data_IF_058578546897
#
_entry.id   IF_058578546897
#
_cell.length_a   1.000
_cell.length_b   1.000
_cell.length_c   1.000
_cell.angle_alpha   90.00
_cell.angle_beta   90.00
_cell.angle_gamma   90.00
#
_symmetry.space_group_name_H-M   'P 1'
#
loop_
_entity.id
_entity.type
_entity.pdbx_description
1 polymer ?
#
# COMPACT_ATOMS: atom_id res chain seq x y z
N UNK A 1 -2.80 15.23 -29.18
CA UNK A 1 -3.04 15.51 -27.94
C UNK A 1 -1.60 15.66 -27.31
N UNK A 2 -0.91 16.38 -26.54
CA UNK A 2 0.09 16.25 -25.81
C UNK A 2 0.40 15.29 -24.63
N UNK A 3 1.29 14.58 -24.64
CA UNK A 3 1.56 13.33 -23.65
C UNK A 3 1.22 14.11 -22.29
N UNK A 4 0.30 13.15 -21.66
CA UNK A 4 -0.10 13.83 -20.04
C UNK A 4 1.71 13.86 -18.91
N UNK A 5 1.34 14.73 -18.39
CA UNK A 5 2.53 15.25 -17.62
C UNK A 5 1.98 14.30 -16.14
N UNK A 6 3.22 13.50 -15.81
CA UNK A 6 2.61 12.84 -14.25
C UNK A 6 4.06 13.17 -13.54
N UNK A 7 3.70 13.31 -11.98
CA UNK A 7 4.58 13.46 -11.40
C UNK A 7 4.26 12.12 -9.95
N UNK A 8 5.19 11.14 -9.89
CA UNK A 8 5.00 10.09 -9.17
C UNK A 8 5.76 10.46 -7.85
N UNK A 9 4.95 10.69 -6.41
CA UNK A 9 5.28 11.06 -5.58
C UNK A 9 5.42 9.67 -4.18
N UNK A 10 6.12 9.78 -3.19
CA UNK A 10 5.87 8.93 -2.02
C UNK A 10 6.23 9.32 -0.77
N UNK A 11 5.62 9.27 0.25
CA UNK A 11 6.37 9.67 1.75
C UNK A 11 7.27 8.53 2.33
N UNK A 12 8.65 8.42 2.27
CA UNK A 12 9.38 7.64 2.94
C UNK A 12 9.78 7.55 4.22
N UNK A 13 10.61 7.16 4.67
CA UNK A 13 11.16 7.33 6.15
C UNK A 13 12.42 7.01 5.79
N UNK A 14 13.75 7.60 7.15
CA UNK A 14 14.87 7.64 7.19
C UNK A 14 15.11 6.29 7.99
N UNK A 15 14.08 5.17 8.09
CA UNK A 15 14.69 4.35 9.02
C UNK A 15 14.31 3.32 8.02
N UNK A 16 15.24 2.00 8.56
CA UNK A 16 14.91 0.59 7.64
C UNK A 16 13.94 -0.06 8.31
N UNK A 17 12.91 -0.72 7.29
CA UNK A 17 13.35 -1.08 5.99
C UNK A 17 12.63 -0.21 5.09
N UNK A 18 11.89 1.15 5.78
CA UNK A 18 10.98 1.74 4.72
C UNK A 18 12.32 2.51 3.85
N UNK A 19 13.75 2.37 3.88
CA UNK A 19 14.41 3.33 2.94
C UNK A 19 14.41 2.45 1.67
N UNK A 20 14.43 0.85 1.89
CA UNK A 20 14.72 -0.20 0.85
C UNK A 20 13.76 -0.07 0.33
N UNK A 21 12.34 -0.27 1.08
CA UNK A 21 10.92 -0.06 0.36
C UNK A 21 10.80 1.15 -0.72
N UNK A 22 11.23 2.23 0.01
CA UNK A 22 11.37 3.59 -1.40
C UNK A 22 12.47 3.32 -2.82
N UNK A 23 13.50 2.47 -2.27
CA UNK A 23 13.97 2.42 -3.23
C UNK A 23 13.52 0.99 -3.95
N UNK A 24 12.83 0.40 -3.79
CA UNK A 24 12.33 -1.19 -4.47
C UNK A 24 11.02 -0.67 -5.22
N UNK A 25 10.10 0.52 -5.06
CA UNK A 25 9.21 1.13 -5.34
C UNK A 25 9.82 1.93 -6.81
N UNK A 26 10.96 2.40 -6.80
CA UNK A 26 11.62 3.71 -7.46
C UNK A 26 11.96 2.72 -8.78
N UNK A 27 12.89 1.82 -8.31
CA UNK A 27 13.10 0.74 -9.55
C UNK A 27 12.27 -0.29 -10.36
N UNK A 28 11.09 -0.85 -9.32
CA UNK A 28 9.80 -1.52 -9.73
C UNK A 28 9.22 -0.28 -11.05
N UNK A 29 9.01 0.88 -10.86
CA UNK A 29 9.12 1.95 -11.67
C UNK A 29 9.28 2.01 -12.97
N UNK A 30 11.04 2.05 -12.59
CA UNK A 30 12.05 2.23 -13.98
C UNK A 30 11.84 1.08 -15.11
N UNK A 31 12.00 -0.23 -13.77
CA UNK A 31 11.77 -1.53 -14.80
C UNK A 31 10.25 -2.36 -15.44
N UNK A 32 9.45 -1.44 -14.93
CA UNK A 32 7.87 -2.13 -15.39
C UNK A 32 6.84 -1.14 -15.40
N UNK A 33 6.90 0.07 -15.02
CA UNK A 33 6.34 1.28 -15.10
C UNK A 33 6.26 1.58 -16.93
N UNK A 34 7.00 0.80 -18.19
CA UNK A 34 7.05 1.68 -19.42
C UNK A 34 6.80 3.33 -19.35
N UNK A 35 5.87 3.64 -19.29
CA UNK A 35 5.65 4.79 -19.79
C UNK A 35 5.71 6.18 -18.64
N UNK A 36 5.84 5.02 -17.06
CA UNK A 36 5.80 5.85 -16.28
C UNK A 36 6.74 6.38 -15.51
N UNK A 37 7.82 5.12 -16.32
CA UNK A 37 9.32 4.83 -16.28
C UNK A 37 10.43 6.86 -16.07
N UNK A 38 9.38 7.65 -17.32
CA UNK A 38 9.67 9.16 -17.64
C UNK A 38 9.14 10.44 -16.50
N UNK A 39 8.20 9.71 -15.62
CA UNK A 39 7.23 10.49 -15.10
C UNK A 39 8.40 11.43 -14.31
N UNK A 40 8.14 11.96 -13.77
CA UNK A 40 9.16 13.13 -12.64
C UNK A 40 9.36 12.41 -11.30
N UNK A 41 9.64 11.98 -10.88
CA UNK A 41 9.83 11.06 -9.34
C UNK A 41 10.50 12.26 -8.20
N UNK A 42 9.67 12.33 -6.99
CA UNK A 42 9.91 12.55 -6.11
C UNK A 42 9.48 11.81 -4.75
N UNK A 43 10.26 11.71 -3.98
CA UNK A 43 10.70 10.87 -2.40
C UNK A 43 10.42 12.24 -1.42
N UNK A 44 9.56 11.90 -0.33
CA UNK A 44 9.52 13.42 0.56
C UNK A 44 9.47 11.99 1.92
N UNK A 45 10.60 12.92 2.91
CA UNK A 45 11.05 12.55 3.95
C UNK A 45 10.27 14.08 4.88
N UNK A 46 10.12 13.36 6.40
CA UNK A 46 9.98 14.14 7.54
C UNK A 46 10.71 14.12 8.26
N UNK A 47 12.40 13.84 8.08
CA UNK A 47 13.34 13.45 8.70
C UNK A 47 14.56 13.42 7.46
N UNK A 48 16.17 14.05 7.92
CA UNK A 48 16.74 13.76 7.12
C UNK A 48 17.27 12.36 7.38
N UNK A 49 17.62 12.36 5.70
CA UNK A 49 18.18 10.76 5.32
C UNK A 49 19.57 10.58 4.75
N UNK A 50 20.35 9.63 5.09
CA UNK A 50 21.60 9.27 4.84
C UNK A 50 22.32 9.68 3.13
N UNK A 51 23.46 10.59 3.37
CA UNK A 51 23.64 10.65 1.81
C UNK A 51 23.80 9.78 1.00
N UNK A 52 24.11 7.70 1.55
CA UNK A 52 23.71 6.67 1.01
C UNK A 52 22.71 6.71 0.15
N UNK A 53 21.32 7.12 1.04
CA UNK A 53 19.80 7.20 0.58
C UNK A 53 19.62 7.85 -0.70
N UNK A 54 19.96 9.10 -0.33
CA UNK A 54 19.96 10.52 -0.93
C UNK A 54 20.75 10.11 -2.34
N UNK A 55 21.82 8.99 -2.58
CA UNK A 55 22.74 8.99 -3.74
C UNK A 55 21.71 7.87 -4.63
N UNK A 56 21.46 7.09 -4.08
CA UNK A 56 21.03 5.50 -4.65
C UNK A 56 19.32 5.72 -5.03
N UNK A 57 18.56 6.82 -4.32
CA UNK A 57 17.43 7.33 -5.20
C UNK A 57 17.67 7.92 -6.36
N UNK A 58 18.86 9.11 -6.22
CA UNK A 58 19.66 10.21 -7.33
C UNK A 58 19.69 8.85 -8.57
N UNK A 59 20.19 8.20 -8.54
CA UNK A 59 20.89 7.10 -9.51
C UNK A 59 19.54 6.54 -10.11
N UNK A 60 18.49 6.24 -9.84
CA UNK A 60 17.12 5.99 -10.10
C UNK A 60 15.94 7.05 -10.78
N UNK A 61 16.60 8.30 -10.48
CA UNK A 61 15.91 9.55 -11.41
C UNK A 61 15.03 9.89 -10.19
N UNK A 62 15.07 10.09 -8.93
CA UNK A 62 14.26 10.47 -7.64
C UNK A 62 15.02 11.46 -7.53
N UNK A 63 14.37 12.87 -7.29
CA UNK A 63 14.72 14.21 -6.46
C UNK A 63 13.70 14.00 -4.82
N UNK A 64 14.81 13.96 -4.14
CA UNK A 64 14.29 13.64 -2.30
C UNK A 64 13.92 15.04 -1.53
N UNK A 65 13.22 15.26 -1.39
CA UNK A 65 12.76 16.54 -0.55
C UNK A 65 12.21 16.07 0.83
N UNK A 66 12.72 17.31 1.80
CA UNK A 66 12.34 17.47 3.65
C UNK A 66 11.07 17.91 3.05
N UNK A 67 10.01 17.39 3.98
CA UNK A 67 8.61 17.95 4.02
C UNK A 67 8.44 18.36 5.50
N UNK A 68 7.89 19.19 6.45
CA UNK A 68 7.53 19.71 7.59
C UNK A 68 6.30 18.65 8.12
N UNK A 69 6.77 18.07 9.20
CA UNK A 69 5.52 16.98 9.49
C UNK A 69 3.82 17.79 9.33
N UNK A 70 2.98 17.36 9.42
CA UNK A 70 1.40 17.74 9.60
C UNK A 70 1.23 17.70 10.97
N UNK A 71 1.49 16.87 11.64
CA UNK A 71 1.28 16.64 12.81
C UNK A 71 2.20 15.59 13.58
N UNK A 72 2.86 15.92 14.96
CA UNK A 72 3.46 14.69 15.13
C UNK A 72 2.74 13.51 15.61
N UNK A 73 1.83 13.70 16.34
CA UNK A 73 1.34 12.44 16.60
C UNK A 73 0.14 11.39 15.80
N UNK A 74 0.26 11.74 14.37
CA UNK A 74 0.26 10.85 13.05
C UNK A 74 1.13 10.88 11.90
N UNK A 75 1.77 9.84 12.36
CA UNK A 75 3.11 9.86 11.42
C UNK A 75 2.51 9.73 9.61
N UNK A 76 1.26 8.87 9.99
CA UNK A 76 0.94 8.62 8.19
C UNK A 76 0.52 10.16 7.86
N UNK A 77 -0.07 11.16 8.30
CA UNK A 77 -0.73 12.23 7.85
C UNK A 77 0.33 13.16 7.41
N UNK A 78 1.83 13.03 7.25
CA UNK A 78 3.44 13.27 6.06
C UNK A 78 2.53 13.21 4.88
N UNK A 79 1.95 11.86 4.64
CA UNK A 79 1.85 11.39 3.19
C UNK A 79 1.00 12.52 2.69
N UNK A 80 0.06 13.89 3.29
CA UNK A 80 -0.51 14.91 2.84
C UNK A 80 0.59 15.81 2.37
N UNK A 81 1.54 16.31 3.39
CA UNK A 81 2.27 17.42 2.46
C UNK A 81 3.21 16.94 1.14
N UNK A 82 2.78 15.58 0.63
CA UNK A 82 3.04 15.33 -0.97
C UNK A 82 2.32 16.15 -1.54
N UNK A 83 1.19 16.48 -1.78
CA UNK A 83 0.42 17.65 -2.25
C UNK A 83 1.03 18.82 -2.08
N UNK A 84 1.43 19.72 -1.59
CA UNK A 84 2.44 20.74 -0.94
C UNK A 84 3.21 20.69 -1.90
N UNK A 85 4.04 20.00 -2.70
CA UNK A 85 4.65 19.76 -3.97
C UNK A 85 3.83 20.42 -5.41
N UNK A 86 2.49 20.92 -5.99
CA UNK A 86 2.08 21.35 -6.61
C UNK A 86 2.62 22.53 -7.22
N UNK A 87 3.03 23.20 -6.33
CA UNK A 87 3.78 24.71 -6.87
C UNK A 87 5.27 24.71 -7.41
N UNK A 88 5.50 23.15 -7.20
CA UNK A 88 7.47 23.26 -7.85
C UNK A 88 7.32 22.61 -8.73
N UNK A 89 6.80 21.50 -9.01
CA UNK A 89 6.43 20.41 -10.28
C UNK A 89 5.11 20.81 -11.45
N UNK A 90 5.65 20.72 -12.52
CA UNK A 90 4.49 21.35 -13.66
C UNK A 90 4.33 19.71 -14.41
N UNK A 91 3.21 19.39 -13.72
CA UNK A 91 2.03 18.02 -13.91
C UNK A 91 0.81 18.32 -14.27
N UNK A 92 0.18 17.06 -14.96
CA UNK A 92 -1.62 17.07 -15.11
C UNK A 92 -2.14 16.08 -13.98
N UNK A 93 -1.65 15.26 -13.37
CA UNK A 93 -2.01 14.20 -12.12
C UNK A 93 -0.63 14.01 -11.57
N UNK A 94 -0.74 14.32 -10.04
CA UNK A 94 -0.11 13.65 -9.02
C UNK A 94 -0.28 12.34 -8.77
N UNK A 95 0.58 11.28 -9.07
CA UNK A 95 0.38 9.62 -8.78
C UNK A 95 0.84 10.08 -7.21
N UNK A 96 0.25 9.46 -5.99
CA UNK A 96 0.97 9.53 -4.92
C UNK A 96 1.20 8.05 -4.47
N UNK A 97 2.10 7.06 -4.18
CA UNK A 97 2.28 5.76 -3.93
C UNK A 97 2.26 5.97 -2.70
N UNK A 98 2.12 4.89 -1.56
CA UNK A 98 2.74 3.90 -0.88
C UNK A 98 4.36 3.67 -1.03
N UNK A 99 5.34 3.52 -0.10
CA UNK A 99 6.57 2.91 -0.28
C UNK A 99 6.56 1.39 -0.15
N UNK A 100 5.58 0.64 0.31
CA UNK A 100 5.58 -0.15 0.43
C UNK A 100 4.42 -1.12 -1.04
N UNK A 101 4.75 -0.70 -2.08
CA UNK A 101 4.09 -0.44 -3.13
C UNK A 101 5.20 -0.85 -4.22
N UNK A 102 4.98 -1.76 -4.83
CA UNK A 102 5.66 -2.41 -6.53
C UNK A 102 4.72 -2.57 -7.48
N UNK A 103 5.50 -1.83 -8.71
CA UNK A 103 5.16 -1.56 -10.20
C UNK A 103 4.91 -3.06 -10.68
N UNK A 104 4.13 -3.14 -11.59
CA UNK A 104 4.33 -4.47 -12.47
C UNK A 104 3.84 -4.31 -13.94
N UNK A 105 3.17 -3.10 -14.02
CA UNK A 105 2.96 -2.66 -15.29
C UNK A 105 2.86 -1.43 -15.32
N UNK A 106 2.69 -1.16 -16.65
CA UNK A 106 2.22 0.64 -17.02
C UNK A 106 0.97 0.45 -17.06
N UNK A 107 0.40 1.43 -15.98
CA UNK A 107 -0.61 1.44 -15.52
C UNK A 107 -1.29 3.57 -16.29
N UNK A 108 -0.65 4.04 -16.85
CA UNK A 108 -0.68 4.99 -17.33
C UNK A 108 -2.18 5.32 -18.21
N UNK A 109 -2.87 4.75 -18.71
CA UNK A 109 -3.92 4.60 -19.53
C UNK A 109 -4.74 4.53 -18.56
N UNK A 110 -4.91 4.32 -17.58
CA UNK A 110 -5.88 4.39 -16.09
C UNK A 110 -6.11 5.89 -15.24
N UNK A 111 -5.08 6.54 -15.91
CA UNK A 111 -5.09 7.99 -15.08
C UNK A 111 -5.92 8.68 -15.49
N UNK A 112 -6.77 9.39 -14.63
CA UNK A 112 -8.10 10.24 -14.93
C UNK A 112 -7.58 11.44 -14.68
N UNK A 113 -7.87 12.61 -15.91
CA UNK A 113 -7.54 14.36 -15.43
C UNK A 113 -8.39 14.82 -14.48
N UNK A 114 -9.02 14.15 -14.70
CA UNK A 114 -10.82 14.93 -13.77
C UNK A 114 -11.28 14.20 -12.94
N UNK A 115 -11.10 13.21 -12.46
CA UNK A 115 -11.29 12.38 -11.28
C UNK A 115 -9.93 11.71 -10.50
N UNK A 116 -10.52 12.10 -9.11
CA UNK A 116 -9.70 11.40 -8.33
C UNK A 116 -9.57 9.74 -8.19
N UNK A 117 -8.27 9.14 -8.54
CA UNK A 117 -8.54 7.91 -8.42
C UNK A 117 -7.85 7.27 -7.29
N UNK A 118 -8.71 6.10 -6.95
CA UNK A 118 -8.54 5.49 -5.72
C UNK A 118 -9.29 4.03 -5.23
N UNK A 119 -8.49 2.97 -4.76
CA UNK A 119 -9.01 1.84 -4.90
C UNK A 119 -9.89 1.54 -3.51
N UNK A 120 -10.96 1.00 -3.65
CA UNK A 120 -11.87 0.56 -2.02
C UNK A 120 -10.57 0.01 -1.39
N UNK A 121 -10.72 0.08 0.18
CA UNK A 121 -9.81 -0.46 1.26
C UNK A 121 -10.31 -1.59 0.99
N UNK A 122 -9.52 -3.19 1.81
CA UNK A 122 -9.95 -4.27 2.05
C UNK A 122 -10.56 -4.34 3.28
N UNK A 123 -10.65 -3.83 4.15
CA UNK A 123 -11.83 -3.62 5.14
C UNK A 123 -12.01 -2.21 5.74
N UNK A 124 -13.16 -2.10 6.40
CA UNK A 124 -14.05 -1.11 6.86
C UNK A 124 -13.85 -0.84 8.35
N UNK A 125 -13.11 -0.68 9.13
CA UNK A 125 -12.85 -0.76 10.66
C UNK A 125 -14.41 0.32 11.10
N UNK A 126 -14.79 0.91 10.97
CA UNK A 126 -15.66 2.32 11.25
C UNK A 126 -17.19 1.66 10.86
N UNK A 127 -17.39 0.77 9.70
CA UNK A 127 -18.92 0.56 9.78
C UNK A 127 -19.57 1.64 9.09
N UNK A 128 -20.84 0.80 9.15
CA UNK A 128 -21.80 2.53 7.99
C UNK A 128 -21.97 3.34 9.76
N UNK A 129 -22.44 2.95 10.84
CA UNK A 129 -23.14 3.47 12.27
C UNK A 129 -22.05 4.68 12.07
N UNK A 130 -21.06 4.06 12.58
CA UNK A 130 -20.05 5.48 13.05
C UNK A 130 -19.29 6.39 11.96
N UNK A 131 -19.56 5.58 10.56
CA UNK A 131 -19.14 6.38 9.09
C UNK A 131 -20.13 7.61 9.38
N UNK A 132 -21.89 6.97 9.63
CA UNK A 132 -23.02 8.24 10.38
C UNK A 132 -22.47 9.46 10.97
N UNK A 133 -22.17 8.81 12.27
CA UNK A 133 -21.27 9.54 13.49
C UNK A 133 -20.55 10.56 13.11
N UNK A 134 -19.70 9.95 12.58
CA UNK A 134 -18.19 10.82 11.98
C UNK A 134 -18.72 12.25 11.14
N UNK A 135 -19.44 11.94 10.00
CA UNK A 135 -20.09 12.59 8.92
C UNK A 135 -21.19 13.88 9.85
N UNK A 136 -22.10 13.20 10.51
CA UNK A 136 -22.51 14.38 11.59
C UNK A 136 -21.58 15.34 12.13
N UNK A 137 -20.40 14.80 13.06
CA UNK A 137 -19.79 15.66 14.06
C UNK A 137 -19.27 16.60 13.05
N UNK A 138 -18.71 16.41 11.68
CA UNK A 138 -18.13 17.00 10.72
C UNK A 138 -19.53 18.18 9.85
N UNK A 139 -20.90 17.82 10.21
CA UNK A 139 -21.27 18.65 9.42
C UNK A 139 -21.78 18.23 8.37
N UNK A 140 -21.64 16.78 7.40
CA UNK A 140 -21.47 16.43 6.00
C UNK A 140 -22.53 15.53 6.06
N UNK A 141 -23.04 15.55 5.15
CA UNK A 141 -23.74 14.61 4.15
C UNK A 141 -23.24 12.75 4.50
N UNK A 142 -23.79 12.12 4.91
CA UNK A 142 -23.22 10.79 4.35
C UNK A 142 -23.52 10.13 2.78
N UNK A 143 -22.79 9.52 1.80
CA UNK A 143 -23.19 9.38 0.47
C UNK A 143 -24.06 8.21 0.64
N UNK A 144 -24.65 8.73 -0.13
CA UNK A 144 -25.84 7.16 -0.69
C UNK A 144 -24.93 6.05 -1.65
N UNK A 145 -24.11 6.34 -2.27
CA UNK A 145 -22.73 5.02 -2.58
C UNK A 145 -22.61 4.22 -1.58
N UNK A 146 -22.63 3.14 -2.20
CA UNK A 146 -22.57 2.17 -1.69
C UNK A 146 -21.05 1.12 -1.97
N UNK A 147 -20.37 0.80 -1.17
CA UNK A 147 -18.86 -0.20 -1.74
C UNK A 147 -19.00 -1.76 -1.32
N UNK A 148 -18.17 -2.53 -1.08
CA UNK A 148 -17.92 -3.65 -0.14
C UNK A 148 -16.60 -3.98 -0.27
N UNK A 149 -16.20 -3.64 1.12
CA UNK A 149 -14.45 -4.10 1.36
C UNK A 149 -14.54 -5.87 0.59
N UNK A 150 -12.87 -5.80 0.38
CA UNK A 150 -12.31 -6.62 -0.56
C UNK A 150 -11.82 -7.86 0.75
N UNK A 151 -11.89 -7.66 1.52
CA UNK A 151 -11.68 -9.04 3.08
C UNK A 151 -12.85 -9.57 3.01
N UNK A 152 -14.12 -9.18 3.86
CA UNK A 152 -15.06 -9.72 4.34
C UNK A 152 -16.17 -9.50 3.49
N UNK A 153 -16.24 -8.49 2.70
CA UNK A 153 -17.35 -7.99 1.58
C UNK A 153 -18.29 -7.04 2.40
N UNK A 154 -18.00 -6.70 3.55
CA UNK A 154 -19.02 -5.83 4.15
C UNK A 154 -19.41 -4.77 3.30
N UNK A 155 -20.50 -3.72 3.24
CA UNK A 155 -21.08 -2.80 2.78
C UNK A 155 -20.65 -1.84 3.51
N UNK A 156 -20.01 -0.67 2.94
CA UNK A 156 -19.49 0.33 3.29
C UNK A 156 -20.02 1.33 2.17
N UNK A 157 -19.72 2.86 2.94
CA UNK A 157 -19.76 4.83 1.81
C UNK A 157 -18.28 3.73 1.00
N UNK A 158 -17.96 4.94 0.16
CA UNK A 158 -16.80 5.07 -0.61
C UNK A 158 -15.69 5.26 0.04
N UNK A 159 -14.89 4.34 1.12
CA UNK A 159 -13.98 4.44 1.99
C UNK A 159 -13.20 3.43 0.64
N UNK A 160 -11.36 4.18 0.98
CA UNK A 160 -10.36 4.55 0.02
C UNK A 160 -8.92 3.70 1.06
N UNK A 161 -8.31 2.94 0.24
CA UNK A 161 -6.83 2.64 0.72
C UNK A 161 -6.05 3.83 -0.11
N UNK A 162 -5.20 4.40 0.57
CA UNK A 162 -4.54 5.45 0.35
C UNK A 162 -3.25 4.92 -0.03
N UNK A 163 -2.99 4.11 -0.51
CA UNK A 163 -1.82 3.67 -0.78
C UNK A 163 -1.31 4.12 -2.54
N UNK A 164 -2.18 3.56 -3.41
CA UNK A 164 -2.53 4.10 -4.52
C UNK A 164 -3.70 5.74 -4.71
N UNK A 165 -3.06 6.68 -5.02
CA UNK A 165 -4.01 7.64 -5.56
C UNK A 165 -3.30 8.47 -6.20
N UNK A 166 -4.30 8.97 -7.70
CA UNK A 166 -4.29 9.09 -8.73
C UNK A 166 -4.92 11.06 -8.51
N UNK A 167 -4.32 11.77 -8.55
CA UNK A 167 -5.37 13.44 -7.85
C UNK A 167 -4.88 14.34 -9.12
N UNK A 168 -5.63 14.69 -9.83
CA UNK A 168 -5.56 15.46 -10.88
C UNK A 168 -4.75 17.34 -10.22
N UNK A 169 -4.27 17.84 -11.38
CA UNK A 169 -3.58 19.32 -10.63
C UNK A 169 -4.70 19.91 -9.83
N UNK A 170 -6.07 20.33 -10.93
CA UNK A 170 -6.82 21.38 -10.58
C UNK A 170 -7.39 21.34 -8.60
N UNK A 171 -7.33 19.90 -8.72
CA UNK A 171 -7.75 19.06 -7.00
C UNK A 171 -6.90 19.36 -6.23
N UNK A 172 -5.02 19.58 -6.40
CA UNK A 172 -4.54 19.42 -5.43
C UNK A 172 -4.27 20.29 -4.25
N UNK A 173 -4.30 21.58 -4.65
CA UNK A 173 -4.03 22.71 -3.88
C UNK A 173 -5.41 22.71 -2.89
N UNK A 174 -6.72 22.55 -3.50
CA UNK A 174 -8.06 22.72 -2.46
C UNK A 174 -7.88 21.21 -1.60
N UNK A 175 -7.52 20.24 -2.13
CA UNK A 175 -7.11 18.80 -1.44
C UNK A 175 -6.90 18.94 -0.26
N UNK A 176 -5.67 19.38 -0.79
CA UNK A 176 -4.23 19.49 0.76
C UNK A 176 -5.17 20.08 1.82
N UNK A 177 -5.42 21.48 1.31
CA UNK A 177 -5.94 22.23 2.85
C UNK A 177 -7.46 21.06 3.15
N UNK A 178 -8.66 20.86 2.40
CA UNK A 178 -9.52 20.09 2.89
C UNK A 178 -8.55 19.13 3.80
N UNK A 179 -7.95 17.82 3.25
CA UNK A 179 -7.50 16.91 3.89
C UNK A 179 -6.91 17.30 4.66
N UNK A 180 -5.78 18.01 4.94
CA UNK A 180 -5.25 18.48 6.30
C UNK A 180 -5.93 18.95 7.46
N UNK A 181 -6.79 19.60 7.10
CA UNK A 181 -7.88 20.52 7.89
C UNK A 181 -8.67 19.33 8.82
N UNK A 182 -9.42 18.67 7.90
CA UNK A 182 -10.01 17.21 8.54
C UNK A 182 -9.01 16.27 9.31
N UNK A 183 -7.90 15.88 9.13
CA UNK A 183 -6.95 15.26 10.13
C UNK A 183 -6.79 16.29 10.71
N UNK A 184 -6.55 16.87 10.91
CA UNK A 184 -6.31 18.13 12.35
C UNK A 184 -7.47 17.76 13.49
N UNK A 185 -8.56 18.14 12.92
CA UNK A 185 -9.46 18.17 13.61
C UNK A 185 -10.42 16.34 13.89
N UNK A 186 -9.65 15.80 13.00
CA UNK A 186 -10.01 14.40 13.91
C UNK A 186 -8.98 13.94 14.93
N UNK A 187 -7.78 14.62 14.87
CA UNK A 187 -6.85 13.88 15.80
C UNK A 187 -7.00 15.21 16.82
N UNK A 188 -7.94 16.49 17.02
CA UNK A 188 -8.62 16.83 18.08
C UNK A 188 -9.67 16.22 18.99
N UNK A 189 -10.37 15.47 18.22
CA UNK A 189 -11.63 14.85 18.32
C UNK A 189 -11.66 13.44 18.41
N UNK A 190 -10.34 12.82 18.43
CA UNK A 190 -10.50 11.17 18.21
C UNK A 190 -11.38 10.31 19.32
N UNK A 191 -11.14 11.01 20.80
CA UNK A 191 -11.24 10.63 21.48
C UNK A 191 -12.61 10.71 22.16
N UNK A 192 -13.69 11.30 21.07
CA UNK A 192 -15.21 11.27 21.15
C UNK A 192 -15.52 9.92 20.91
N UNK A 193 -14.71 9.25 19.43
CA UNK A 193 -15.33 8.00 18.86
C UNK A 193 -14.34 6.65 19.30
N UNK A 194 -14.82 6.18 19.89
CA UNK A 194 -14.98 5.44 20.82
C UNK A 194 -13.60 3.93 19.65
N UNK A 195 -14.46 4.31 18.86
CA UNK A 195 -13.94 2.80 17.36
C UNK A 195 -12.49 3.45 16.72
N UNK A 196 -12.47 5.20 16.90
CA UNK A 196 -11.52 5.51 16.27
C UNK A 196 -10.15 5.37 17.01
N UNK A 197 -10.58 5.66 18.42
CA UNK A 197 -9.63 5.41 19.40
C UNK A 197 -8.80 3.91 19.84
N UNK A 198 -9.68 3.24 19.17
CA UNK A 198 -9.03 1.57 18.80
C UNK A 198 -8.07 1.30 18.14
N UNK A 199 -8.41 2.00 17.22
CA UNK A 199 -7.58 1.82 15.69
C UNK A 199 -6.22 3.12 15.47
N UNK A 200 -6.75 4.07 16.61
CA UNK A 200 -5.31 5.33 16.74
C UNK A 200 -4.27 4.66 16.52
N UNK A 201 -3.37 5.33 15.77
CA UNK A 201 -3.56 6.79 15.03
C UNK A 201 -3.12 5.83 13.27
N UNK A 202 -3.79 4.61 13.36
CA UNK A 202 -3.69 4.14 11.81
C UNK A 202 -3.99 4.27 10.83
N UNK A 203 -5.59 4.44 11.39
CA UNK A 203 -6.33 4.87 10.15
C UNK A 203 -6.78 6.46 10.04
N UNK A 204 -6.29 7.11 10.64
CA UNK A 204 -6.29 8.94 10.59
C UNK A 204 -6.47 9.30 9.62
N UNK A 205 -5.72 9.07 8.76
CA UNK A 205 -5.21 9.95 7.71
C UNK A 205 -5.84 9.05 6.23
N UNK A 206 -6.81 7.72 5.99
CA UNK A 206 -7.59 7.12 5.49
C UNK A 206 -9.01 7.75 5.49
N UNK A 207 -9.19 7.74 6.93
CA UNK A 207 -10.91 8.75 7.62
C UNK A 207 -10.64 9.97 7.30
N UNK A 208 -9.95 10.86 7.38
CA UNK A 208 -9.82 12.28 6.84
C UNK A 208 -9.92 12.65 5.48
N UNK A 209 -9.12 11.25 4.64
CA UNK A 209 -9.05 11.57 3.08
C UNK A 209 -10.70 11.36 2.92
N UNK A 210 -11.38 10.42 3.41
CA UNK A 210 -12.56 10.32 2.66
C UNK A 210 -13.25 11.46 3.36
N UNK A 211 -13.29 11.64 4.45
CA UNK A 211 -14.22 13.56 4.88
C UNK A 211 -13.98 14.94 3.45
N UNK A 212 -12.54 14.79 3.43
CA UNK A 212 -11.71 15.60 2.63
C UNK A 212 -12.74 15.44 0.92
N UNK A 213 -12.65 13.98 0.75
CA UNK A 213 -13.07 13.73 -0.64
C UNK A 213 -14.39 14.05 -0.47
N UNK A 214 -14.95 13.64 0.80
CA UNK A 214 -16.81 14.15 0.29
C UNK A 214 -17.12 15.34 0.55
N UNK A 215 -16.36 16.19 1.18
CA UNK A 215 -17.27 17.28 2.30
C UNK A 215 -16.13 18.45 0.99
N UNK A 216 -15.21 18.31 0.53
CA UNK A 216 -14.83 18.92 -1.05
C UNK A 216 -15.89 18.95 -1.76
N UNK A 217 -16.42 18.02 -2.49
CA UNK A 217 -17.65 17.65 -3.41
C UNK A 217 -16.62 17.50 -4.80
N UNK A 218 -14.85 16.76 -4.21
CA UNK A 218 -14.67 15.93 -5.58
C UNK A 218 -15.09 14.96 -6.40
N UNK A 219 -15.27 14.97 -7.65
CA UNK A 219 -15.12 14.12 -8.51
C UNK A 219 -14.38 12.68 -8.33
N UNK A 220 -14.73 11.67 -7.87
CA UNK A 220 -13.36 10.55 -7.83
C UNK A 220 -13.69 9.35 -8.40
N UNK A 221 -13.18 8.59 -9.26
CA UNK A 221 -13.38 6.85 -10.02
C UNK A 221 -12.90 5.89 -8.64
N UNK A 222 -13.53 5.05 -8.33
CA UNK A 222 -12.84 3.77 -7.95
C UNK A 222 -12.18 3.08 -8.60
N UNK A 223 -10.76 2.76 -8.71
CA UNK A 223 -10.00 1.78 -9.27
C UNK A 223 -10.33 0.53 -9.10
N UNK A 224 -10.03 -0.43 -9.84
CA UNK A 224 -9.85 -1.65 -9.95
C UNK A 224 -8.88 -2.30 -8.80
N UNK A 225 -9.22 -3.09 -8.51
CA UNK A 225 -8.84 -4.01 -7.43
C UNK A 225 -6.68 -4.08 -7.76
N UNK A 226 -6.75 -4.24 -8.77
CA UNK A 226 -5.52 -4.64 -9.47
C UNK A 226 -4.45 -3.38 -9.51
N UNK A 227 -4.98 -2.18 -9.16
CA UNK A 227 -4.34 -1.07 -8.80
C UNK A 227 -3.62 -0.65 -7.81
N UNK A 228 -4.21 -2.03 -6.65
CA UNK A 228 -3.41 -1.56 -5.75
C UNK A 228 -4.23 -3.62 -4.69
N UNK A 229 -2.94 -4.30 -5.40
CA UNK A 229 -3.47 -5.71 -4.94
C UNK A 229 -2.62 -6.13 -3.99
N UNK A 230 -3.72 -5.69 -2.67
CA UNK A 230 -3.12 -6.43 -1.41
C UNK A 230 -2.47 -7.81 -1.10
N UNK A 231 -1.56 -8.19 -0.71
CA UNK A 231 -0.48 -9.15 -0.31
C UNK A 231 -0.36 -9.95 0.60
N UNK A 232 -1.13 -9.18 1.84
CA UNK A 232 -1.64 -9.61 3.45
C UNK A 232 -2.71 -10.06 4.01
N UNK A 233 -3.08 -10.27 3.07
CA UNK A 233 -4.60 -10.76 3.56
C UNK A 233 -5.13 -11.75 2.54
N UNK A 234 -6.49 -12.64 2.89
CA UNK A 234 -6.96 -13.51 2.25
C UNK A 234 -8.53 -12.65 1.68
N UNK A 235 -8.53 -12.76 0.59
CA UNK A 235 -9.75 -11.88 0.15
C UNK A 235 -11.06 -12.63 -0.33
N UNK A 236 -12.28 -11.99 -0.13
CA UNK A 236 -13.42 -12.36 -0.75
C UNK A 236 -13.70 -13.17 -1.55
N UNK A 237 -14.18 -14.56 -1.61
CA UNK A 237 -14.98 -15.20 -3.09
C UNK A 237 -14.98 -14.31 -4.08
N UNK A 238 -16.05 -13.45 -3.67
CA UNK A 238 -16.61 -12.12 -4.80
C UNK A 238 -15.62 -11.51 -5.44
N UNK A 239 -13.95 -11.19 -5.37
CA UNK A 239 -12.99 -10.91 -6.08
C UNK A 239 -12.79 -11.45 -7.36
N UNK A 240 -12.48 -12.56 -7.37
CA UNK A 240 -12.37 -13.57 -8.79
C UNK A 240 -10.59 -13.58 -8.95
N UNK A 241 -10.16 -13.52 -7.58
CA UNK A 241 -8.74 -13.16 -7.84
C UNK A 241 -7.94 -14.48 -8.95
N UNK A 242 -8.73 -15.22 -9.53
CA UNK A 242 -8.21 -16.20 -10.43
C UNK A 242 -8.07 -15.30 -11.71
N UNK A 243 -8.50 -14.46 -11.95
CA UNK A 243 -8.61 -13.54 -13.36
C UNK A 243 -8.03 -12.12 -12.81
N UNK A 244 -7.97 -12.10 -12.12
CA UNK A 244 -6.87 -10.91 -10.99
C UNK A 244 -5.23 -10.88 -11.89
N UNK A 245 -4.63 -9.67 -12.83
CA UNK A 245 -3.67 -9.75 -13.17
C UNK A 245 -2.97 -8.03 -12.96
N UNK A 246 -2.78 -7.99 -11.50
CA UNK A 246 -2.19 -6.46 -11.06
C UNK A 246 -1.39 -5.40 -11.43
N UNK A 247 -1.42 -4.27 -11.62
CA UNK A 247 -0.48 -3.71 -11.97
C UNK A 247 0.09 -3.12 -11.19
N UNK A 248 -0.43 -3.01 -9.85
CA UNK A 248 0.28 -2.58 -8.43
C UNK A 248 -0.11 -4.01 -7.65
N UNK A 249 1.03 -4.02 -6.73
CA UNK A 249 0.67 -4.69 -5.57
C UNK A 249 0.98 -3.77 -4.11
N UNK A 250 0.27 -3.79 -3.36
CA UNK A 250 0.63 -3.40 -1.99
C UNK A 250 1.08 -4.55 -1.17
N UNK A 251 2.00 -4.94 -0.21
CA UNK A 251 3.21 -5.95 0.03
C UNK A 251 2.70 -5.82 1.51
N UNK A 252 2.77 -4.58 2.32
CA UNK A 252 2.51 -3.94 3.63
C UNK A 252 3.65 -4.49 4.31
N UNK A 253 4.92 -4.09 4.02
CA UNK A 253 6.31 -4.55 4.64
C UNK A 253 6.53 -5.91 4.52
N UNK A 254 5.79 -6.49 4.00
CA UNK A 254 6.10 -8.13 3.31
C UNK A 254 7.32 -8.46 2.56
N UNK A 255 8.28 -7.99 3.01
CA UNK A 255 9.66 -7.97 2.21
C UNK A 255 10.46 -8.70 3.18
N UNK A 256 10.90 -10.26 2.18
CA UNK A 256 12.45 -10.82 2.49
C UNK A 256 13.17 -9.77 3.05
N UNK A 257 14.30 -10.50 3.79
CA UNK A 257 15.72 -9.83 3.91
C UNK A 257 16.51 -9.61 2.80
N UNK A 258 16.21 -10.36 1.50
CA UNK A 258 16.91 -9.98 0.57
C UNK A 258 16.38 -9.29 -0.38
N UNK A 259 15.39 -8.92 -0.29
CA UNK A 259 14.53 -7.74 -1.00
C UNK A 259 13.67 -8.33 -1.79
N UNK A 260 13.06 -9.56 -1.46
CA UNK A 260 11.40 -10.08 -2.33
C UNK A 260 10.39 -10.02 -1.42
N UNK A 261 9.59 -9.28 -2.38
CA UNK A 261 7.86 -9.58 -1.96
C UNK A 261 8.02 -10.95 -1.37
N UNK A 262 7.01 -10.88 -0.08
CA UNK A 262 7.39 -12.82 0.25
C UNK A 262 5.53 -12.47 -0.34
N UNK A 263 5.26 -14.30 -0.53
CA UNK A 263 4.17 -14.89 -1.14
C UNK A 263 3.02 -14.37 -0.58
N UNK A 264 1.96 -14.33 -1.05
CA UNK A 264 0.16 -13.83 -0.47
C UNK A 264 -0.16 -15.75 -0.92
N UNK A 265 -1.56 -15.49 0.07
CA UNK A 265 -2.38 -16.67 -0.28
C UNK A 265 -2.75 -17.23 -2.19
N UNK A 266 -2.58 -16.68 -3.21
CA UNK A 266 -3.03 -16.44 -4.49
C UNK A 266 -1.28 -16.88 -5.46
N UNK A 267 -2.03 -18.39 -5.71
CA UNK A 267 -0.50 -19.08 -6.78
C UNK A 267 -0.31 -18.03 -8.05
N UNK A 268 -1.38 -17.12 -9.17
CA UNK A 268 -1.30 -16.65 -9.83
C UNK A 268 -0.51 -15.59 -9.78
N UNK A 269 -0.79 -14.81 -8.65
CA UNK A 269 -0.13 -13.63 -7.72
C UNK A 269 1.03 -13.96 -7.72
N UNK A 270 1.87 -15.23 -7.03
CA UNK A 270 3.25 -15.42 -6.54
C UNK A 270 3.63 -15.60 -7.80
N UNK A 271 3.05 -15.92 -8.78
CA UNK A 271 3.84 -16.13 -10.12
C UNK A 271 4.26 -14.71 -11.02
N UNK A 272 3.56 -14.02 -10.90
CA UNK A 272 3.81 -12.57 -11.49
C UNK A 272 4.44 -12.01 -10.08
N UNK A 273 4.75 -12.50 -8.64
CA UNK A 273 6.06 -11.79 -7.51
C UNK A 273 7.52 -12.77 -8.39
N UNK A 274 7.26 -13.75 -9.20
CA UNK A 274 8.79 -14.69 -9.85
C UNK A 274 9.05 -13.56 -10.44
N UNK A 275 8.52 -13.01 -11.31
CA UNK A 275 8.84 -12.45 -12.49
C UNK A 275 9.68 -11.27 -12.60
N UNK A 276 10.00 -10.75 -10.92
CA UNK A 276 10.61 -9.43 -10.61
C UNK A 276 11.85 -9.64 -10.45
N UNK A 277 12.49 -9.12 -11.21
CA UNK A 277 13.89 -9.51 -11.50
C UNK A 277 15.30 -8.10 -10.83
N UNK A 278 14.62 -7.44 -9.99
CA UNK A 278 15.47 -6.18 -9.25
C UNK A 278 16.29 -6.23 -7.75
N UNK A 279 16.00 -7.76 -7.50
CA UNK A 279 16.42 -8.65 -5.97
C UNK A 279 17.28 -10.16 -6.20
N UNK A 280 17.74 -10.23 -5.62
CA UNK A 280 17.84 -11.57 -5.29
C UNK A 280 17.25 -12.91 -5.70
N UNK A 281 17.53 -13.46 -6.38
CA UNK A 281 17.02 -14.43 -7.05
C UNK A 281 16.10 -15.37 -6.02
N UNK A 282 14.24 -15.11 -5.87
CA UNK A 282 13.55 -15.76 -5.42
C UNK A 282 13.77 -17.33 -4.85
N UNK A 283 14.38 -17.82 -5.66
CA UNK A 283 14.21 -19.45 -5.39
C UNK A 283 15.52 -19.75 -4.69
N UNK A 284 16.06 -18.79 -4.36
CA UNK A 284 17.52 -18.97 -3.38
C UNK A 284 17.64 -17.95 -2.03
N UNK A 285 16.12 -17.32 -2.02
CA UNK A 285 15.80 -16.50 -0.57
C UNK A 285 14.72 -17.14 0.36
N UNK A 286 15.73 -17.91 1.30
CA UNK A 286 15.31 -18.31 2.79
C UNK A 286 13.81 -18.34 3.10
N UNK A 287 13.79 -16.98 3.13
CA UNK A 287 12.38 -16.76 3.51
C UNK A 287 11.07 -17.00 2.19
N UNK A 288 11.48 -16.71 1.15
CA UNK A 288 10.30 -17.29 0.13
C UNK A 288 10.50 -18.82 0.27
N UNK A 289 11.60 -19.79 0.51
CA UNK A 289 11.78 -21.17 0.03
C UNK A 289 10.50 -21.58 1.38
N UNK A 290 10.59 -21.07 2.74
CA UNK A 290 9.69 -21.15 3.79
C UNK A 290 8.21 -20.73 3.57
N UNK A 291 7.68 -19.83 2.96
CA UNK A 291 6.46 -19.34 2.24
C UNK A 291 5.81 -20.53 1.64
N UNK A 292 6.86 -20.84 0.44
CA UNK A 292 6.49 -21.84 -0.53
C UNK A 292 6.03 -23.51 -0.34
N UNK A 293 6.94 -23.96 1.32
CA UNK A 293 6.80 -24.74 2.46
C UNK A 293 5.21 -24.79 2.58
N UNK A 294 5.27 -23.35 3.60
CA UNK A 294 4.04 -23.41 3.88
C UNK A 294 2.50 -23.13 3.05
N UNK A 295 3.06 -22.52 1.72
CA UNK A 295 1.65 -22.58 0.85
C UNK A 295 0.97 -24.09 0.32
N UNK A 296 2.35 -24.84 0.43
CA UNK A 296 2.46 -26.02 -0.10
C UNK A 296 0.93 -27.29 0.66
N UNK A 297 2.00 -26.97 2.00
CA UNK A 297 2.01 -27.86 3.04
C UNK A 297 0.44 -27.18 3.88
N UNK A 298 0.02 -26.35 4.20
CA UNK A 298 -0.60 -25.40 5.15
C UNK A 298 -1.97 -24.50 4.52
N UNK A 299 -1.70 -24.43 2.85
CA UNK A 299 -2.48 -23.62 2.24
C UNK A 299 -2.73 -22.19 2.46
N UNK A 300 -1.09 -21.76 3.33
CA UNK A 300 -1.23 -20.43 3.94
C UNK A 300 0.24 -19.89 3.88
N UNK A 301 0.50 -18.47 3.59
CA UNK A 301 1.59 -18.06 4.02
C UNK A 301 1.90 -18.43 5.20
N UNK A 302 3.46 -18.19 5.34
CA UNK A 302 4.33 -18.35 6.40
C UNK A 302 3.80 -17.24 7.18
N UNK A 303 3.51 -17.49 8.94
CA UNK A 303 3.56 -16.80 10.10
C UNK A 303 4.82 -15.80 10.41
N UNK A 304 5.09 -14.73 11.36
CA UNK A 304 6.10 -14.30 11.04
C UNK A 304 7.59 -15.00 12.31
N UNK A 305 6.13 -15.89 13.13
CA UNK A 305 7.22 -16.89 13.87
C UNK A 305 7.87 -17.93 13.29
N UNK A 306 7.05 -18.28 12.55
CA UNK A 306 7.04 -19.69 11.61
C UNK A 306 8.47 -19.79 10.47
N UNK A 307 8.08 -17.94 10.11
CA UNK A 307 9.30 -17.64 8.94
C UNK A 307 10.26 -17.63 9.85
N UNK A 308 10.32 -16.49 10.66
CA UNK A 308 12.02 -16.62 11.15
C UNK A 308 12.47 -18.01 12.05
N UNK A 309 11.90 -18.35 12.61
CA UNK A 309 12.16 -19.72 13.07
C UNK A 309 12.57 -20.61 12.20
N UNK A 310 12.26 -21.01 11.35
CA UNK A 310 13.10 -22.24 10.05
C UNK A 310 13.52 -21.52 8.92
N UNK A 311 13.64 -20.15 8.43
CA UNK A 311 14.14 -19.64 7.90
C UNK A 311 15.84 -19.55 8.73
N UNK A 312 16.17 -19.42 9.80
CA UNK A 312 17.06 -19.51 10.55
C UNK A 312 17.68 -20.74 10.26
N UNK A 313 16.91 -21.88 10.57
CA UNK A 313 17.56 -23.03 10.30
C UNK A 313 17.84 -23.51 8.90
N UNK A 314 17.35 -22.87 7.91
CA UNK A 314 17.65 -23.41 6.75
C UNK A 314 19.00 -22.46 6.45
N UNK A 315 19.32 -21.47 7.09
CA UNK A 315 19.85 -20.41 6.69
C UNK A 315 21.58 -20.63 7.67
N UNK A 316 21.25 -21.64 8.90
CA UNK A 316 22.25 -22.29 9.44
C UNK A 316 22.77 -23.46 9.34
N UNK A 317 22.29 -23.53 7.92
CA UNK A 317 22.28 -25.46 7.91
C UNK A 317 22.19 -26.37 8.47
N UNK A 318 21.29 -25.95 9.70
CA UNK A 318 20.92 -27.12 10.45
C UNK A 318 19.94 -27.42 10.07
N UNK A 319 19.00 -27.79 9.53
CA UNK A 319 17.82 -28.09 8.63
C UNK A 319 18.13 -28.01 7.65
N UNK A 320 17.76 -29.04 6.89
CA UNK A 320 17.27 -29.01 4.70
C UNK A 320 15.83 -28.74 5.25
N UNK A 321 15.60 -27.88 3.55
CA UNK A 321 14.21 -27.77 3.19
C UNK A 321 13.25 -29.32 3.50
N UNK A 322 13.67 -30.16 3.04
CA UNK A 322 13.76 -31.50 3.51
C UNK A 322 12.82 -31.61 5.16
N UNK A 323 13.85 -31.56 5.85
CA UNK A 323 13.49 -31.71 7.29
C UNK A 323 12.50 -30.87 7.70
N UNK A 324 12.41 -29.40 7.34
CA UNK A 324 11.38 -28.54 7.62
C UNK A 324 10.20 -28.82 7.50
N UNK A 325 10.21 -29.41 6.21
CA UNK A 325 9.09 -29.58 5.47
C UNK A 325 8.13 -31.66 6.18
N UNK A 326 8.93 -32.14 6.37
CA UNK A 326 8.39 -32.81 7.92
C UNK A 326 8.23 -32.46 9.32
N UNK A 327 8.83 -31.29 9.36
CA UNK A 327 8.36 -30.95 10.98
C UNK A 327 6.99 -29.90 10.47
N UNK A 328 6.76 -29.36 9.19
CA UNK A 328 5.86 -28.95 9.36
C UNK A 328 4.51 -30.03 9.31
N UNK A 329 4.32 -31.04 8.64
CA UNK A 329 3.83 -32.15 8.52
C UNK A 329 3.51 -32.84 9.83
N UNK A 330 4.63 -32.84 10.96
CA UNK A 330 4.05 -33.42 11.72
C UNK A 330 3.59 -32.63 12.82
N UNK A 331 3.26 -30.71 12.71
CA UNK A 331 2.81 -29.95 13.46
C UNK A 331 1.28 -30.53 13.68
N UNK A 332 0.90 -29.89 14.94
CA UNK A 332 -1.11 -30.07 14.70
C UNK A 332 -2.06 -29.10 14.10
N UNK A 333 -1.04 -28.21 13.52
CA UNK A 333 -2.19 -27.37 12.79
C UNK A 333 -2.29 -28.35 11.33
N UNK A 334 -1.02 -28.86 11.11
CA UNK A 334 -1.36 -29.86 9.51
C UNK A 334 -1.98 -30.84 10.02
N UNK A 335 -2.06 -31.14 10.79
CA UNK A 335 -3.25 -32.69 11.76
C UNK A 335 -4.85 -32.31 11.70
N UNK A 336 -4.89 -30.65 11.93
CA UNK A 336 -6.41 -30.27 11.62
C UNK A 336 -6.66 -29.80 10.48
N UNK A 337 -5.66 -30.05 9.50
CA UNK A 337 -6.13 -29.69 8.60
C UNK A 337 -7.74 -30.52 7.77
N UNK A 338 -8.89 -30.05 7.29
CA UNK A 338 -9.52 -31.17 6.33
C UNK A 338 -8.96 -32.19 5.22
N UNK A 339 -8.87 -33.36 5.57
CA UNK A 339 -8.85 -34.46 4.68
C UNK A 339 -9.34 -34.38 3.62
N UNK A 340 -8.96 -33.90 2.38
CA UNK A 340 -9.56 -34.13 0.99
C UNK A 340 -9.33 -35.42 0.63
#
# INVERSE_FOLDING_TARGET
MQPKKIAIVCQGSAKEPFTKETEYLFRSINAYGGKLSKAEKIACFSESVSDETISSLEKLGVKTRLIEPIDSRCVHANKIQMLGLSEEVDFDVLVALDTDTIILKDFSNFIDEKKIGAVRDDVDPLGLDNWKILFEHFGLKLPNERFHTYKDWKKTIPYFNNGVLFIPQPYVSQLYKIWKSYTIKLLDAYEKFPIISRYYPYYIEQYSFTLAVHGGEFSYSPLSLEMNFPTHVSLHKNCKIKDINPFLIHHHHRISKLGNVRNCYYENINRCLDEIKFSVDRKNDPEILIDNLYMQTLRRPADMEGLNHFSALLESKKKSLEDIKKMIFASDEYKALPKN
#
